data_IF_237543601483
#
_entry.id   IF_237543601483
#
_cell.length_a   1.000
_cell.length_b   1.000
_cell.length_c   1.000
_cell.angle_alpha   90.00
_cell.angle_beta   90.00
_cell.angle_gamma   90.00
#
_symmetry.space_group_name_H-M   'P 1'
#
loop_
_entity.id
_entity.type
_entity.pdbx_description
1 polymer ?
#
# COMPACT_ATOMS: atom_id res chain seq x y z
N UNK A 1 34.18 6.57 -17.79
CA UNK A 1 35.62 7.26 -18.04
C UNK A 1 37.04 6.62 -17.82
N UNK A 2 36.92 5.96 -16.30
CA UNK A 2 38.16 5.41 -15.99
C UNK A 2 38.56 3.63 -16.94
N UNK A 3 37.55 3.16 -17.96
CA UNK A 3 37.54 2.41 -18.03
C UNK A 3 38.07 2.45 -19.96
N UNK A 4 39.00 1.67 -20.23
CA UNK A 4 38.77 1.51 -21.73
C UNK A 4 37.82 0.07 -22.13
N UNK A 5 37.22 -0.11 -23.31
CA UNK A 5 36.63 -0.31 -23.97
C UNK A 5 37.49 -1.99 -24.79
N UNK A 6 36.65 -2.93 -24.53
CA UNK A 6 37.22 -4.32 -25.26
C UNK A 6 36.55 -4.47 -26.39
N UNK A 7 35.79 -3.47 -26.76
CA UNK A 7 34.91 -3.87 -27.73
C UNK A 7 33.19 -4.08 -27.63
N UNK A 8 32.14 -3.10 -27.41
CA UNK A 8 31.12 -3.88 -27.90
C UNK A 8 30.48 -3.75 -28.80
N UNK A 9 29.62 -4.77 -29.17
CA UNK A 9 28.97 -5.48 -29.76
C UNK A 9 27.70 -5.86 -30.03
N UNK A 10 26.69 -5.34 -31.00
CA UNK A 10 25.65 -5.75 -31.15
C UNK A 10 25.13 -7.36 -31.30
N UNK A 11 24.15 -7.93 -31.54
CA UNK A 11 23.72 -9.40 -31.38
C UNK A 11 23.99 -9.76 -32.53
N UNK A 12 24.56 -9.04 -34.12
CA UNK A 12 24.66 -9.29 -35.34
C UNK A 12 26.04 -8.95 -35.98
N UNK A 13 26.93 -8.81 -34.70
CA UNK A 13 28.41 -8.62 -34.52
C UNK A 13 28.88 -7.70 -35.19
N UNK A 14 28.47 -6.72 -35.12
CA UNK A 14 29.04 -5.22 -35.47
C UNK A 14 29.34 -4.33 -34.38
N UNK A 15 30.44 -3.33 -34.48
CA UNK A 15 31.14 -2.78 -33.31
C UNK A 15 30.46 -1.13 -32.86
N UNK A 16 29.76 -1.36 -31.67
CA UNK A 16 29.09 -0.50 -31.57
C UNK A 16 30.00 0.73 -30.72
N UNK A 17 31.10 0.46 -30.16
CA UNK A 17 32.22 0.92 -29.32
C UNK A 17 33.00 0.38 -29.63
N UNK A 18 34.38 0.92 -30.43
CA UNK A 18 35.69 0.38 -30.58
C UNK A 18 36.75 0.21 -29.33
N UNK A 19 36.97 -1.30 -30.23
CA UNK A 19 38.29 -1.67 -28.63
C UNK A 19 39.14 -0.67 -28.75
N UNK A 20 39.73 -0.32 -27.21
CA UNK A 20 40.64 0.78 -26.66
C UNK A 20 39.86 1.94 -26.80
N UNK A 21 38.62 2.33 -27.29
CA UNK A 21 38.00 3.70 -26.97
C UNK A 21 37.81 3.64 -25.04
N UNK A 22 38.12 5.27 -24.57
CA UNK A 22 37.34 5.35 -23.68
C UNK A 22 35.80 5.44 -23.82
N UNK A 23 35.15 5.22 -22.65
CA UNK A 23 33.68 5.30 -22.25
C UNK A 23 33.09 6.50 -22.42
N UNK A 24 32.49 7.26 -23.31
CA UNK A 24 31.61 8.66 -22.55
C UNK A 24 30.07 8.57 -22.41
N UNK A 25 29.97 9.14 -22.04
CA UNK A 25 27.88 9.58 -21.37
C UNK A 25 27.25 9.76 -22.86
N UNK A 26 27.93 10.38 -24.04
CA UNK A 26 27.44 10.28 -25.28
C UNK A 26 27.43 8.99 -25.79
N UNK A 27 28.20 8.22 -25.81
CA UNK A 27 28.11 6.44 -26.07
C UNK A 27 27.15 6.14 -25.89
N UNK A 28 26.30 6.37 -24.72
CA UNK A 28 25.34 5.49 -24.10
C UNK A 28 23.82 5.86 -24.43
N UNK A 29 23.60 7.14 -24.86
CA UNK A 29 22.75 8.18 -24.97
C UNK A 29 22.11 7.85 -25.97
N UNK A 30 22.45 7.08 -27.17
CA UNK A 30 21.50 6.10 -28.48
C UNK A 30 21.94 5.05 -28.73
N UNK A 31 22.63 4.19 -27.09
CA UNK A 31 22.41 3.11 -27.37
C UNK A 31 21.19 2.35 -27.00
N UNK A 32 20.44 1.27 -27.88
CA UNK A 32 19.82 0.41 -27.69
C UNK A 32 20.31 -1.01 -26.80
N UNK A 33 20.50 -1.04 -25.51
CA UNK A 33 20.31 -1.73 -24.29
C UNK A 33 19.78 -3.45 -24.95
N UNK A 34 18.72 -3.13 -25.14
CA UNK A 34 17.86 -4.44 -25.85
C UNK A 34 18.82 -5.45 -26.70
N UNK A 35 19.88 -4.81 -27.45
CA UNK A 35 20.31 -5.08 -28.97
C UNK A 35 21.55 -5.77 -28.53
N UNK A 36 22.25 -5.26 -27.35
CA UNK A 36 23.38 -5.14 -27.28
C UNK A 36 24.11 -6.87 -26.71
N UNK A 37 25.09 -7.14 -27.20
CA UNK A 37 25.74 -8.17 -26.08
C UNK A 37 26.53 -7.54 -25.07
N UNK A 38 26.21 -8.73 -23.76
CA UNK A 38 26.76 -8.74 -22.69
C UNK A 38 27.77 -8.74 -21.96
N UNK A 39 28.86 -9.29 -22.99
CA UNK A 39 30.01 -10.13 -22.34
C UNK A 39 31.25 -9.00 -22.97
N UNK A 40 32.21 -8.78 -22.02
CA UNK A 40 33.85 -8.21 -22.05
C UNK A 40 33.35 -7.19 -22.47
N UNK A 41 32.82 -5.80 -21.78
CA UNK A 41 33.27 -4.69 -22.01
C UNK A 41 34.33 -3.97 -21.42
N UNK A 42 34.67 -4.66 -20.80
CA UNK A 42 35.97 -4.04 -19.87
C UNK A 42 36.70 -5.51 -19.56
N UNK A 43 38.04 -4.90 -19.70
CA UNK A 43 38.77 -6.16 -18.77
C UNK A 43 38.72 -6.73 -17.50
N UNK A 44 38.04 -5.75 -16.97
CA UNK A 44 37.78 -6.15 -15.24
C UNK A 44 36.55 -7.13 -15.43
N UNK A 45 36.50 -8.35 -15.06
CA UNK A 45 35.43 -9.32 -14.74
C UNK A 45 34.19 -8.76 -13.95
N UNK A 46 34.85 -8.04 -12.67
CA UNK A 46 33.77 -7.53 -11.34
C UNK A 46 32.75 -6.62 -12.52
N UNK A 47 33.78 -5.90 -13.14
CA UNK A 47 32.94 -4.59 -13.78
C UNK A 47 31.65 -5.04 -14.36
N UNK A 48 32.62 -6.05 -15.42
CA UNK A 48 31.79 -6.82 -16.43
C UNK A 48 30.29 -7.63 -15.71
N UNK A 49 30.69 -7.74 -14.66
CA UNK A 49 29.27 -8.63 -13.58
C UNK A 49 28.22 -7.32 -13.19
N UNK A 50 28.76 -6.47 -12.63
CA UNK A 50 27.97 -4.51 -12.85
C UNK A 50 27.16 -4.57 -13.65
N UNK A 51 28.05 -4.80 -14.66
CA UNK A 51 26.92 -4.08 -15.87
C UNK A 51 26.29 -5.05 -16.68
N UNK A 52 26.52 -6.42 -16.41
CA UNK A 52 25.52 -7.47 -16.99
C UNK A 52 24.39 -7.26 -16.03
N UNK A 53 24.27 -7.12 -14.56
CA UNK A 53 23.68 -7.12 -13.71
C UNK A 53 22.31 -5.63 -14.12
N UNK A 54 22.90 -4.50 -14.61
CA UNK A 54 22.76 -3.37 -14.53
C UNK A 54 21.74 -2.97 -15.54
N UNK A 55 22.45 -3.63 -16.64
CA UNK A 55 21.50 -3.77 -18.34
C UNK A 55 20.33 -4.73 -17.85
N UNK A 56 20.46 -6.12 -17.49
CA UNK A 56 19.32 -6.64 -17.56
C UNK A 56 18.34 -6.56 -16.32
N UNK A 57 18.68 -5.53 -15.85
CA UNK A 57 17.88 -5.00 -14.49
C UNK A 57 16.94 -4.19 -14.98
N UNK A 58 17.79 -3.28 -16.08
CA UNK A 58 16.82 -2.30 -16.89
C UNK A 58 15.74 -2.93 -17.89
N UNK A 59 16.74 -4.08 -18.84
CA UNK A 59 15.65 -4.74 -19.66
C UNK A 59 14.37 -5.45 -19.20
N UNK A 60 14.67 -5.93 -18.32
CA UNK A 60 13.72 -6.26 -17.52
C UNK A 60 12.23 -5.32 -17.27
N UNK A 61 12.56 -4.26 -16.77
CA UNK A 61 12.13 -3.05 -16.49
C UNK A 61 11.36 -2.37 -17.53
N UNK A 62 12.56 -2.20 -18.73
CA UNK A 62 11.80 -1.29 -19.91
C UNK A 62 10.49 -2.58 -20.59
N UNK A 63 10.74 -3.93 -20.08
CA UNK A 63 9.53 -4.90 -21.17
C UNK A 63 8.80 -4.68 -19.96
N UNK A 64 8.51 -4.67 -18.46
CA UNK A 64 7.64 -4.37 -18.05
C UNK A 64 6.30 -3.26 -18.00
N UNK A 65 7.34 -2.18 -18.59
CA UNK A 65 7.10 -0.98 -19.21
C UNK A 65 5.92 -0.93 -20.39
N UNK A 66 6.81 -1.71 -21.73
CA UNK A 66 6.53 -1.72 -22.51
C UNK A 66 5.21 -2.61 -22.60
N UNK A 67 5.01 -3.97 -21.90
CA UNK A 67 3.58 -4.51 -21.78
C UNK A 67 2.66 -3.38 -21.02
N UNK A 68 2.79 -2.98 -20.04
CA UNK A 68 2.07 -1.72 -19.09
C UNK A 68 1.40 -0.76 -20.18
N UNK A 69 2.08 -0.10 -21.49
CA UNK A 69 2.10 0.12 -22.42
C UNK A 69 1.08 -0.17 -23.30
N UNK A 70 1.32 -1.12 -23.79
CA UNK A 70 0.87 -2.01 -24.85
C UNK A 70 -0.65 -1.76 -24.92
N UNK A 71 -1.01 -2.92 -23.06
CA UNK A 71 -2.03 -3.12 -22.60
C UNK A 71 -2.94 -1.53 -22.49
N UNK A 72 -2.72 -0.65 -22.00
CA UNK A 72 -3.00 0.96 -22.03
C UNK A 72 -3.67 1.42 -23.26
N UNK A 73 -2.60 1.01 -24.31
CA UNK A 73 -2.74 1.09 -25.84
C UNK A 73 -4.16 0.54 -26.22
N UNK A 74 -4.35 -0.88 -25.82
CA UNK A 74 -4.92 -1.60 -26.52
C UNK A 74 -6.60 -1.51 -25.67
N UNK A 75 -6.60 -1.24 -24.28
CA UNK A 75 -7.77 -0.70 -23.91
C UNK A 75 -8.52 0.97 -23.84
N UNK A 76 -7.22 1.75 -24.42
CA UNK A 76 -8.15 2.65 -24.85
C UNK A 76 -8.55 2.45 -26.76
N UNK A 77 -8.15 2.00 -27.41
CA UNK A 77 -7.79 1.44 -28.64
C UNK A 77 -9.41 0.94 -28.90
N UNK A 78 -9.82 -0.05 -27.71
CA UNK A 78 -11.10 -1.26 -28.02
C UNK A 78 -11.89 -0.09 -27.79
N UNK A 79 -11.68 0.49 -26.35
CA UNK A 79 -12.59 1.00 -25.62
C UNK A 79 -13.52 0.22 -24.31
N UNK A 80 -14.56 0.45 -24.01
CA UNK A 80 -15.18 -0.54 -23.14
C UNK A 80 -16.14 -1.21 -23.77
N UNK A 81 -16.60 -2.70 -23.50
CA UNK A 81 -17.76 -3.34 -24.45
C UNK A 81 -18.82 -2.86 -23.78
N UNK A 82 -19.69 -2.01 -24.76
CA UNK A 82 -21.33 -1.57 -24.24
C UNK A 82 -22.21 -2.43 -24.80
N UNK A 83 -23.38 -2.35 -23.65
CA UNK A 83 -24.31 -3.46 -24.37
C UNK A 83 -24.87 -2.68 -25.49
N UNK A 84 -25.29 -3.63 -26.13
CA UNK A 84 -26.21 -3.67 -27.40
C UNK A 84 -27.48 -2.55 -27.32
N UNK A 85 -27.09 -1.68 -28.20
CA UNK A 85 -28.04 -0.34 -28.31
C UNK A 85 -27.56 1.02 -27.36
N UNK A 86 -26.51 0.73 -26.66
CA UNK A 86 -25.93 1.61 -25.92
C UNK A 86 -25.14 2.30 -26.92
N UNK A 87 -25.11 3.93 -27.31
CA UNK A 87 -23.81 3.84 -28.12
C UNK A 87 -22.70 4.84 -27.34
N UNK A 88 -22.99 5.23 -26.20
CA UNK A 88 -21.90 6.00 -24.81
C UNK A 88 -22.67 6.19 -23.75
N UNK A 89 -21.71 5.69 -22.80
CA UNK A 89 -21.61 5.64 -21.29
C UNK A 89 -20.99 6.69 -20.42
N UNK A 90 -21.82 7.63 -20.24
CA UNK A 90 -21.05 8.49 -19.11
C UNK A 90 -21.10 8.03 -17.18
N UNK A 91 -19.88 7.75 -16.97
CA UNK A 91 -19.67 7.53 -16.11
C UNK A 91 -19.18 8.79 -15.31
N UNK A 92 -20.69 9.16 -13.97
CA UNK A 92 -20.13 10.61 -13.44
C UNK A 92 -19.85 10.04 -11.94
N UNK A 93 -18.74 10.41 -11.36
CA UNK A 93 -18.86 10.30 -9.13
C UNK A 93 -18.89 11.44 -8.87
N UNK A 94 -19.94 11.08 -7.82
CA UNK A 94 -20.83 12.16 -7.28
C UNK A 94 -19.85 11.76 -5.88
N UNK A 95 -19.33 12.55 -5.23
CA UNK A 95 -18.92 12.99 -3.39
C UNK A 95 -19.79 13.52 -2.83
N UNK A 96 -20.70 12.95 -1.96
CA UNK A 96 -21.63 13.68 -0.86
C UNK A 96 -21.36 13.18 1.06
N UNK A 97 -20.38 14.41 0.89
CA UNK A 97 -20.35 14.22 2.95
C UNK A 97 -21.74 14.35 3.71
N UNK A 98 -21.67 13.06 4.37
CA UNK A 98 -22.91 13.24 5.24
C UNK A 98 -22.51 12.56 6.77
N UNK A 99 -23.08 13.39 7.87
CA UNK A 99 -22.70 13.11 9.03
C UNK A 99 -22.94 11.82 9.79
N UNK A 100 -22.45 11.10 10.35
CA UNK A 100 -22.38 9.89 11.21
C UNK A 100 -23.89 9.86 11.85
N UNK A 101 -24.75 8.98 11.88
CA UNK A 101 -25.93 8.65 13.10
C UNK A 101 -25.77 7.90 13.64
N UNK A 102 -26.81 8.04 14.69
CA UNK A 102 -26.74 6.79 15.87
C UNK A 102 -27.62 5.27 14.45
N UNK A 103 -27.48 4.50 14.80
CA UNK A 103 -28.53 3.34 13.70
C UNK A 103 -27.32 3.38 12.48
N UNK A 104 -26.25 3.78 12.67
CA UNK A 104 -25.69 3.74 10.84
C UNK A 104 -25.07 2.44 10.78
N UNK A 105 -24.51 2.27 10.11
CA UNK A 105 -24.19 0.51 9.62
C UNK A 105 -22.36 0.62 9.24
N UNK A 106 -21.22 0.13 10.19
CA UNK A 106 -20.08 0.55 9.90
C UNK A 106 -19.64 -0.98 9.81
N UNK A 107 -18.53 -1.07 8.82
CA UNK A 107 -17.75 -2.32 8.81
C UNK A 107 -16.18 -2.85 8.66
N UNK A 108 -15.27 -3.26 8.91
CA UNK A 108 -13.72 -3.07 8.61
C UNK A 108 -13.69 -4.01 7.30
N UNK A 109 -12.38 -4.23 7.11
CA UNK A 109 -12.14 -4.99 6.15
C UNK A 109 -12.20 -6.93 6.71
N UNK A 110 -12.21 -7.40 7.83
CA UNK A 110 -12.22 -8.57 8.91
C UNK A 110 -13.05 -9.36 9.08
N UNK A 111 -14.64 -9.10 8.34
CA UNK A 111 -15.46 -9.08 8.10
C UNK A 111 -16.28 -8.36 10.05
N UNK A 112 -16.08 -7.86 10.46
CA UNK A 112 -16.33 -7.19 11.28
C UNK A 112 -17.18 -5.97 11.21
N UNK A 113 -18.90 -6.41 11.76
CA UNK A 113 -19.68 -5.36 11.25
C UNK A 113 -20.47 -4.74 12.66
N UNK A 114 -20.82 -3.80 12.49
CA UNK A 114 -21.07 -2.84 13.78
C UNK A 114 -22.21 -1.76 13.61
N UNK A 115 -23.16 -1.71 14.38
CA UNK A 115 -23.86 -0.09 14.39
C UNK A 115 -23.37 0.55 15.14
N UNK A 116 -23.68 1.95 14.87
CA UNK A 116 -23.50 2.99 15.76
C UNK A 116 -24.22 3.41 16.89
N UNK A 117 -23.83 3.09 17.90
CA UNK A 117 -24.92 2.44 19.37
C UNK A 117 -24.64 4.35 19.91
N UNK A 118 -23.94 4.96 19.47
CA UNK A 118 -23.98 6.70 20.36
C UNK A 118 -23.00 7.21 19.54
N UNK A 119 -23.34 8.41 19.28
CA UNK A 119 -22.12 9.55 19.08
C UNK A 119 -22.04 10.57 19.93
N UNK A 120 -21.13 10.68 20.37
CA UNK A 120 -20.13 11.59 21.68
C UNK A 120 -19.51 12.68 21.06
N UNK A 121 -19.26 13.67 21.66
CA UNK A 121 -18.41 14.93 21.58
C UNK A 121 -16.84 14.49 21.86
N UNK A 122 -16.03 15.43 20.62
CA UNK A 122 -14.69 14.61 20.93
C UNK A 122 -14.11 15.17 22.44
N UNK A 123 -14.96 15.52 22.97
CA UNK A 123 -13.86 16.45 23.78
C UNK A 123 -14.24 15.31 25.23
N UNK A 124 -15.74 14.62 24.77
CA UNK A 124 -16.23 13.32 25.64
C UNK A 124 -15.26 12.46 25.56
N UNK A 125 -14.73 11.75 24.32
CA UNK A 125 -13.88 11.04 23.98
C UNK A 125 -12.76 10.82 25.27
N UNK A 126 -12.65 9.09 25.10
CA UNK A 126 -11.78 8.53 25.93
C UNK A 126 -10.07 9.29 24.51
N UNK A 127 -9.22 10.06 25.60
CA UNK A 127 -8.22 10.40 24.74
C UNK A 127 -6.56 9.53 25.38
N UNK A 128 -5.87 10.00 24.36
CA UNK A 128 -4.42 9.23 24.91
C UNK A 128 -3.76 10.40 25.92
N UNK A 129 -2.35 10.18 26.79
CA UNK A 129 -1.73 10.66 27.36
C UNK A 129 -1.15 11.81 26.99
N UNK A 130 -0.77 11.94 25.42
CA UNK A 130 -1.00 13.13 24.73
C UNK A 130 -1.97 14.40 24.45
N UNK A 131 -3.07 13.92 24.77
CA UNK A 131 -4.13 14.54 24.66
C UNK A 131 -4.86 14.25 23.11
N UNK A 132 -4.08 13.22 22.75
CA UNK A 132 -4.92 12.55 21.41
C UNK A 132 -6.69 12.36 21.54
N UNK A 133 -7.51 12.89 20.91
CA UNK A 133 -8.62 11.42 21.10
C UNK A 133 -8.69 10.66 20.26
N UNK A 134 -9.59 9.28 21.01
CA UNK A 134 -9.84 8.48 19.90
C UNK A 134 -11.02 9.04 19.03
N UNK A 135 -11.05 8.16 17.69
CA UNK A 135 -12.21 8.57 16.97
C UNK A 135 -13.37 7.63 16.78
N UNK A 136 -13.06 6.42 17.20
CA UNK A 136 -13.78 5.50 17.51
C UNK A 136 -13.56 4.55 18.62
N UNK A 137 -14.56 3.76 19.96
CA UNK A 137 -14.68 3.23 20.49
C UNK A 137 -15.37 1.80 20.58
N UNK A 138 -14.90 0.55 19.67
CA UNK A 138 -15.41 -0.68 19.72
C UNK A 138 -15.37 -2.03 20.30
N UNK A 139 -16.40 -2.24 20.91
CA UNK A 139 -16.84 -3.62 21.68
C UNK A 139 -15.73 -4.83 21.59
N UNK A 140 -14.49 -5.69 22.26
CA UNK A 140 -13.95 -6.27 22.19
C UNK A 140 -14.56 -7.18 22.10
N UNK A 141 -15.73 -7.91 22.48
CA UNK A 141 -16.65 -9.40 22.51
C UNK A 141 -16.85 -10.06 21.36
N UNK A 142 -16.81 -8.57 20.52
CA UNK A 142 -17.28 -9.46 18.83
C UNK A 142 -15.48 -10.38 18.27
N UNK A 143 -14.83 -9.96 19.18
CA UNK A 143 -13.19 -10.77 18.32
C UNK A 143 -13.41 -11.90 18.80
N UNK A 144 -13.04 -12.58 19.80
CA UNK A 144 -13.05 -13.65 20.02
C UNK A 144 -14.09 -14.74 19.62
N UNK A 145 -15.39 -14.34 19.67
CA UNK A 145 -16.36 -14.88 19.25
C UNK A 145 -16.26 -15.36 17.78
N UNK A 146 -16.03 -14.47 16.76
CA UNK A 146 -15.61 -14.41 15.57
C UNK A 146 -14.14 -14.77 14.91
N UNK A 147 -13.12 -14.99 15.47
CA UNK A 147 -11.72 -15.36 14.85
C UNK A 147 -11.18 -14.19 14.36
N UNK A 148 -11.78 -13.45 14.06
CA UNK A 148 -11.41 -12.26 13.11
C UNK A 148 -10.12 -12.19 13.66
N UNK A 149 -8.84 -12.27 13.74
CA UNK A 149 -7.61 -11.45 14.79
C UNK A 149 -6.71 -10.33 13.67
N UNK A 150 -7.14 -11.09 12.26
CA UNK A 150 -7.03 -9.87 11.41
C UNK A 150 -6.65 -8.40 11.67
N UNK A 151 -7.93 -7.88 12.30
CA UNK A 151 -8.61 -6.98 12.60
C UNK A 151 -7.75 -6.21 13.42
N UNK A 152 -6.91 -6.84 14.94
CA UNK A 152 -5.83 -6.25 15.50
C UNK A 152 -4.60 -6.31 14.84
N UNK A 153 -4.39 -7.03 14.28
CA UNK A 153 -3.14 -6.83 13.21
C UNK A 153 -3.18 -5.93 12.37
N UNK A 154 -4.26 -5.05 12.07
CA UNK A 154 -4.59 -4.04 10.87
C UNK A 154 -4.25 -2.89 12.06
N UNK A 155 -4.75 -2.92 12.83
CA UNK A 155 -5.37 -2.16 14.11
C UNK A 155 -3.66 -1.47 14.33
N UNK A 156 -2.56 -2.87 14.71
CA UNK A 156 -1.48 -2.53 15.74
C UNK A 156 -0.75 -1.97 14.06
N UNK A 157 -0.69 -2.60 13.12
CA UNK A 157 0.40 -2.06 12.33
C UNK A 157 0.24 -0.98 11.87
N UNK A 158 -1.14 -0.34 11.34
CA UNK A 158 -1.82 0.61 11.47
C UNK A 158 -1.26 1.66 12.37
N UNK A 159 -0.97 1.33 13.58
CA UNK A 159 -0.58 2.52 14.55
C UNK A 159 1.24 3.13 14.04
N UNK A 160 1.51 1.36 14.05
CA UNK A 160 2.75 1.66 13.58
C UNK A 160 3.31 2.21 12.12
N UNK A 161 2.42 2.14 12.22
CA UNK A 161 3.03 2.85 10.17
C UNK A 161 2.57 4.27 10.41
N UNK A 162 1.42 4.74 11.30
CA UNK A 162 1.55 5.85 11.40
C UNK A 162 2.64 6.99 11.87
N UNK A 163 3.25 6.05 13.49
CA UNK A 163 4.17 6.39 13.94
C UNK A 163 4.90 7.13 12.90
N UNK A 164 5.64 5.86 12.08
CA UNK A 164 6.87 5.93 10.98
C UNK A 164 6.76 6.46 9.93
N UNK A 165 5.79 6.87 9.58
CA UNK A 165 5.02 7.33 8.30
C UNK A 165 5.16 6.55 6.95
N UNK A 166 4.43 5.43 7.41
CA UNK A 166 4.68 4.20 6.40
C UNK A 166 3.22 3.38 5.78
N UNK A 167 2.93 3.17 5.28
CA UNK A 167 1.77 2.03 5.15
C UNK A 167 2.14 0.48 4.66
N UNK A 168 0.97 -0.37 5.20
CA UNK A 168 1.53 -1.50 5.08
C UNK A 168 0.62 -2.32 3.90
N UNK A 169 1.45 -2.86 2.71
CA UNK A 169 0.21 -4.03 2.41
C UNK A 169 0.91 -5.38 2.21
N UNK A 170 -0.27 -6.08 2.97
CA UNK A 170 -0.01 -7.63 3.11
C UNK A 170 -0.66 -7.91 1.68
N UNK A 171 -0.29 -8.87 1.37
CA UNK A 171 -1.31 -9.93 0.13
C UNK A 171 -1.82 -10.48 1.32
N UNK A 172 -2.80 -11.52 0.42
CA UNK A 172 -3.68 -12.77 1.25
C UNK A 172 -3.22 -13.77 1.30
N UNK A 173 -1.93 -13.98 1.03
CA UNK A 173 -1.47 -15.68 1.19
C UNK A 173 0.07 -14.96 1.85
N UNK A 174 0.14 -14.13 2.28
CA UNK A 174 1.68 -13.44 2.93
C UNK A 174 0.90 -12.25 3.52
N UNK A 175 0.80 -12.78 4.38
CA UNK A 175 0.27 -11.63 5.73
C UNK A 175 1.07 -11.31 6.76
N UNK A 176 0.90 -10.22 7.42
CA UNK A 176 1.83 -10.41 8.82
C UNK A 176 1.77 -11.44 9.52
N UNK A 177 3.45 -11.93 10.16
CA UNK A 177 3.15 -12.63 11.30
C UNK A 177 3.16 -11.86 12.52
N UNK A 178 3.12 -12.64 13.64
CA UNK A 178 3.32 -11.87 15.04
C UNK A 178 4.76 -11.71 15.41
N UNK A 179 5.69 -11.91 14.65
CA UNK A 179 7.06 -11.74 14.78
C UNK A 179 7.28 -10.07 14.08
N UNK A 180 6.80 -9.98 12.82
CA UNK A 180 6.67 -8.92 11.88
C UNK A 180 5.68 -7.89 12.65
N UNK A 181 4.42 -7.86 13.43
CA UNK A 181 4.11 -6.99 14.37
C UNK A 181 5.01 -7.05 15.30
N UNK A 182 5.77 -7.78 16.00
CA UNK A 182 6.70 -7.01 17.37
C UNK A 182 7.90 -6.46 16.81
N UNK A 183 8.72 -6.82 15.84
CA UNK A 183 9.35 -6.13 14.97
C UNK A 183 9.05 -4.39 14.75
N UNK A 184 7.74 -4.61 13.95
CA UNK A 184 7.47 -2.77 13.42
C UNK A 184 6.96 -2.29 14.49
N UNK A 185 6.37 -2.88 16.10
CA UNK A 185 5.92 -2.13 17.11
C UNK A 185 7.40 -1.02 17.56
N UNK A 186 8.41 -2.30 17.93
CA UNK A 186 9.45 -2.16 18.60
C UNK A 186 10.73 -0.87 17.47
N UNK A 187 10.00 -1.27 16.74
CA UNK A 187 10.87 0.27 15.49
C UNK A 187 10.11 1.30 16.07
N UNK A 188 8.85 1.52 16.36
CA UNK A 188 8.10 2.45 16.65
C UNK A 188 8.03 2.68 17.81
N UNK A 189 9.03 2.02 18.66
CA UNK A 189 9.11 2.47 19.83
C UNK A 189 7.40 2.37 20.75
N UNK A 190 6.44 1.72 20.24
CA UNK A 190 5.43 1.22 20.71
C UNK A 190 5.42 -0.25 21.93
N UNK A 191 4.19 0.00 22.81
CA UNK A 191 4.31 -1.03 23.20
C UNK A 191 3.36 -2.26 23.14
N UNK A 192 3.54 -3.51 23.75
CA UNK A 192 3.36 -4.48 22.70
C UNK A 192 1.72 -4.55 22.56
N UNK A 193 1.36 -5.01 21.75
CA UNK A 193 -0.20 -4.84 20.95
C UNK A 193 -0.51 -3.28 21.33
N UNK A 194 0.14 -2.62 20.93
CA UNK A 194 0.02 -0.81 21.18
C UNK A 194 -1.59 -0.99 22.64
N UNK A 195 -0.89 -1.61 23.62
CA UNK A 195 -1.32 -1.19 24.77
C UNK A 195 -1.38 -0.22 25.54
N UNK A 196 -2.45 0.93 25.42
CA UNK A 196 -1.62 2.20 26.06
C UNK A 196 -3.57 2.08 27.44
N UNK A 197 -2.82 3.40 28.28
CA UNK A 197 -3.60 3.82 29.24
C UNK A 197 -4.05 5.10 28.65
N UNK A 198 -5.24 5.01 28.48
CA UNK A 198 -6.50 6.36 28.24
C UNK A 198 -6.84 7.01 29.38
N UNK A 199 -7.51 8.09 29.18
CA UNK A 199 -8.04 9.37 30.29
C UNK A 199 -9.38 8.84 29.74
N UNK A 200 -10.56 9.26 30.41
CA UNK A 200 -11.54 9.57 30.16
C UNK A 200 -11.93 11.09 29.59
N UNK A 201 -12.76 11.30 28.81
CA UNK A 201 -12.91 12.83 28.16
C UNK A 201 -13.48 13.44 29.16
N UNK A 202 -14.95 12.88 29.90
CA UNK A 202 -15.46 13.00 30.76
C UNK A 202 -14.88 13.74 32.45
N UNK A 203 -14.23 12.86 32.65
CA UNK A 203 -13.16 13.17 34.07
C UNK A 203 -12.05 13.47 33.82
N UNK A 204 -11.66 13.17 32.88
CA UNK A 204 -10.20 13.10 32.77
C UNK A 204 -9.49 12.18 33.82
N UNK A 205 -9.69 11.10 34.42
CA UNK A 205 -9.40 9.94 34.83
C UNK A 205 -8.85 8.85 34.60
N UNK A 206 -7.39 8.48 34.81
CA UNK A 206 -7.13 7.42 33.87
C UNK A 206 -7.77 6.23 33.97
N UNK A 207 -8.06 5.22 33.35
CA UNK A 207 -8.68 4.12 33.32
C UNK A 207 -7.35 3.29 34.18
N UNK A 208 -8.21 2.20 34.33
CA UNK A 208 -7.10 1.10 35.31
C UNK A 208 -6.51 -0.03 34.39
N UNK A 209 -6.95 -0.29 33.86
CA UNK A 209 -6.52 -1.10 32.47
C UNK A 209 -6.09 -0.31 31.49
N UNK A 210 -5.03 -0.63 30.94
CA UNK A 210 -4.74 -0.21 29.32
C UNK A 210 -5.54 -0.77 28.13
N UNK A 211 -6.00 -0.45 27.59
CA UNK A 211 -6.37 -0.57 25.68
C UNK A 211 -5.60 -1.12 25.01
N UNK A 212 -6.08 -1.39 23.70
CA UNK A 212 -5.64 -1.28 22.72
C UNK A 212 -6.32 -0.42 21.86
N UNK A 213 -5.13 0.49 21.14
CA UNK A 213 -5.24 1.70 20.63
C UNK A 213 -4.58 1.55 19.06
N UNK A 214 -5.35 1.44 18.29
CA UNK A 214 -4.59 1.34 17.03
C UNK A 214 -5.29 1.98 16.10
N UNK A 215 -4.94 1.78 14.39
CA UNK A 215 -5.34 2.40 13.53
C UNK A 215 -6.10 1.77 12.28
N UNK A 216 -7.40 1.66 12.14
CA UNK A 216 -7.95 0.82 11.01
C UNK A 216 -8.76 1.42 9.93
N UNK A 217 -9.06 0.44 8.86
CA UNK A 217 -10.00 1.06 8.11
C UNK A 217 -10.96 0.70 7.82
N UNK A 218 -12.23 1.63 8.14
CA UNK A 218 -13.74 1.26 8.43
C UNK A 218 -14.44 1.88 6.90
N UNK A 219 -15.83 0.91 6.97
CA UNK A 219 -16.54 1.40 5.40
C UNK A 219 -17.60 1.79 6.27
N UNK A 220 -18.15 2.89 5.74
CA UNK A 220 -19.42 3.04 6.46
C UNK A 220 -20.43 3.21 5.23
N UNK A 221 -21.56 2.58 5.49
CA UNK A 221 -22.80 2.89 4.86
C UNK A 221 -24.02 3.22 6.04
N UNK A 222 -24.39 4.36 5.14
CA UNK A 222 -25.88 5.34 5.60
C UNK A 222 -27.03 4.60 6.05
N UNK A 223 -27.27 3.55 5.53
CA UNK A 223 -28.23 2.72 5.47
C UNK A 223 -28.22 2.14 7.23
N UNK A 224 -29.77 2.59 7.81
CA UNK A 224 -29.57 2.30 9.12
C UNK A 224 -30.25 0.60 9.10
N UNK A 225 -29.75 -0.08 10.26
CA UNK A 225 -29.70 -1.06 10.34
C UNK A 225 -31.03 -2.42 9.75
N UNK A 226 -32.20 -1.52 9.70
CA UNK A 226 -33.71 -2.05 9.21
C UNK A 226 -33.97 -0.78 7.50
N UNK A 227 -33.65 -0.61 7.54
CA UNK A 227 -34.04 0.14 6.20
C UNK A 227 -34.12 -0.70 4.80
N UNK A 228 -33.58 -2.26 4.87
CA UNK A 228 -33.51 -3.19 3.58
C UNK A 228 -34.75 -3.59 3.19
N UNK A 229 -36.11 -2.72 4.17
CA UNK A 229 -37.42 -3.48 3.61
C UNK A 229 -38.19 -3.16 2.67
N UNK A 230 -38.14 -1.75 2.04
CA UNK A 230 -39.69 -1.14 1.45
C UNK A 230 -38.86 0.09 1.12
N UNK A 231 -37.76 -0.12 0.06
CA UNK A 231 -37.26 1.25 -0.90
C UNK A 231 -36.98 0.61 -1.94
N UNK A 232 -37.32 -0.57 -2.66
CA UNK A 232 -37.44 -0.93 -3.95
C UNK A 232 -38.20 -0.77 -4.52
#
# INVERSE_FOLDING_TARGET
ENYTSEGVKDYMGADIISKGARFSASDFSDLDFTAVQLSNWTKDEHTNGLIRALVMNFIKKYKELDAELKRKKFAITIGDELPAGIIQMAKVYIAKKRKIGVGDKMAGRHGNKGIVSRVVRQEDMPFLADGTPVDIVLNPLGVPSRMNIGQIFEAVLGRAGKELGVKFATPIFDGASMDDLNEWTDKAGLPRYCKTYLCDGGTGERFDQPATVGVTSVSYTHLRAHETRHDL
#
